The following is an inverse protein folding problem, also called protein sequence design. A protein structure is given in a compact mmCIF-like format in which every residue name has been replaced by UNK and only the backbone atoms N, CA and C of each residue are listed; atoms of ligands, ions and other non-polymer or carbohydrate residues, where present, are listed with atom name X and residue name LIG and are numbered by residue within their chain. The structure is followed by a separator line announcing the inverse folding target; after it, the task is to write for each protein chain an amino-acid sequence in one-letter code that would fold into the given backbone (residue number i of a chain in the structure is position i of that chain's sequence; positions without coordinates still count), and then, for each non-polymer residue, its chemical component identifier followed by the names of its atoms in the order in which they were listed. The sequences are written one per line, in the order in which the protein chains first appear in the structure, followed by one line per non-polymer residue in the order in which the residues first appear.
data_IF_176123698984
#
_entry.id   IF_176123698984
#
_cell.length_a   1.000
_cell.length_b   1.000
_cell.length_c   1.000
_cell.angle_alpha   90.00
_cell.angle_beta   90.00
_cell.angle_gamma   90.00
#
_symmetry.space_group_name_H-M   'P 1'
#
loop_
_entity.id
_entity.type
_entity.pdbx_description
1 polymer ?
#
# COMPACT_ATOMS: atom_id res chain seq x y z
N UNK A 1 26.70 26.36 -19.42
CA UNK A 1 27.43 25.23 -18.82
C UNK A 1 26.32 25.10 -18.26
N UNK A 2 26.23 25.63 -16.86
CA UNK A 2 25.43 25.23 -15.40
C UNK A 2 24.05 24.91 -15.74
N UNK A 3 23.08 24.83 -16.83
CA UNK A 3 21.91 24.27 -17.42
C UNK A 3 21.89 22.27 -17.41
N UNK A 4 23.00 22.30 -18.31
CA UNK A 4 23.37 20.48 -18.13
C UNK A 4 23.34 20.33 -16.71
N UNK A 5 24.11 20.75 -16.31
CA UNK A 5 24.54 20.19 -15.20
C UNK A 5 23.33 20.16 -13.73
N UNK A 6 22.50 21.33 -14.14
CA UNK A 6 20.96 21.46 -13.21
C UNK A 6 19.98 20.16 -13.75
N UNK A 7 20.12 20.10 -15.40
CA UNK A 7 19.47 18.98 -16.39
C UNK A 7 19.65 17.44 -15.44
N UNK A 8 21.09 17.49 -15.48
CA UNK A 8 21.21 16.15 -14.94
C UNK A 8 21.32 15.62 -13.13
N UNK A 9 21.57 16.63 -12.81
CA UNK A 9 20.81 16.39 -11.02
C UNK A 9 19.27 16.67 -11.08
N UNK A 10 18.96 17.18 -11.28
CA UNK A 10 17.70 17.04 -11.34
C UNK A 10 16.61 15.33 -11.72
N UNK A 11 17.37 15.06 -13.08
CA UNK A 11 17.28 13.88 -13.45
C UNK A 11 17.97 12.65 -12.49
N UNK A 12 18.79 12.50 -11.98
CA UNK A 12 19.39 11.86 -10.89
C UNK A 12 18.62 12.08 -9.46
N UNK A 13 18.19 12.95 -9.04
CA UNK A 13 17.79 13.62 -7.28
C UNK A 13 15.86 12.53 -7.51
N UNK A 14 15.62 12.74 -9.37
CA UNK A 14 14.36 12.21 -9.31
C UNK A 14 14.25 10.88 -9.24
N UNK A 15 15.74 9.98 -9.66
CA UNK A 15 15.60 8.58 -9.70
C UNK A 15 15.70 8.06 -8.52
N UNK A 16 16.44 8.93 -7.24
CA UNK A 16 17.29 8.47 -5.92
C UNK A 16 15.37 8.70 -5.38
N UNK A 17 14.72 9.63 -5.28
CA UNK A 17 13.52 10.24 -4.71
C UNK A 17 12.62 9.22 -4.80
N UNK A 18 12.29 8.61 -6.52
CA UNK A 18 11.37 7.62 -6.78
C UNK A 18 11.98 6.34 -5.78
N UNK A 19 13.21 5.94 -5.78
CA UNK A 19 13.90 4.34 -4.91
C UNK A 19 13.51 4.51 -3.95
N UNK A 20 13.83 5.44 -2.90
CA UNK A 20 13.71 6.06 -1.71
C UNK A 20 12.22 5.67 -1.40
N UNK A 21 11.22 6.34 -2.04
CA UNK A 21 9.69 6.62 -2.04
C UNK A 21 9.05 4.74 -1.97
N UNK A 22 9.86 3.93 -3.55
CA UNK A 22 9.55 3.00 -3.23
C UNK A 22 9.80 1.92 -2.35
N UNK A 23 11.15 1.84 -1.72
CA UNK A 23 11.35 1.45 -0.33
C UNK A 23 10.56 1.76 1.31
N UNK A 24 10.13 3.30 1.58
CA UNK A 24 9.28 3.50 2.72
C UNK A 24 7.90 2.57 1.85
N UNK A 25 7.20 3.08 0.97
CA UNK A 25 6.12 2.22 0.72
C UNK A 25 6.04 1.00 0.78
N UNK A 26 7.24 -0.21 0.50
CA UNK A 26 7.17 -1.60 1.22
C UNK A 26 7.18 -1.69 2.45
N UNK A 27 8.12 -0.94 3.41
CA UNK A 27 8.06 -0.67 4.66
C UNK A 27 7.00 -0.45 5.55
N UNK A 28 6.08 0.08 5.07
CA UNK A 28 4.72 0.94 5.36
C UNK A 28 3.71 -0.08 5.36
N UNK A 29 3.88 -0.47 3.81
CA UNK A 29 2.82 -2.07 3.79
C UNK A 29 3.24 -3.15 4.56
N UNK A 30 4.08 -3.05 4.67
CA UNK A 30 4.57 -4.84 5.62
C UNK A 30 4.07 -4.19 7.40
N UNK A 31 4.04 -3.19 7.55
CA UNK A 31 3.95 -2.36 8.52
C UNK A 31 2.01 -2.74 9.27
N UNK A 32 1.71 -2.72 7.78
CA UNK A 32 -0.12 -2.38 7.92
C UNK A 32 -0.39 -3.30 8.02
N UNK A 33 0.32 -4.87 7.21
CA UNK A 33 -0.13 -6.38 7.34
C UNK A 33 0.14 -6.41 8.61
N UNK A 34 1.23 -6.05 9.45
CA UNK A 34 1.69 -6.67 10.94
C UNK A 34 0.67 -6.12 11.84
N UNK A 35 0.54 -4.77 11.34
CA UNK A 35 -0.75 -4.55 12.56
C UNK A 35 -2.63 -4.79 12.40
N UNK A 36 -2.39 -4.98 11.25
CA UNK A 36 -3.67 -5.96 11.12
C UNK A 36 -3.89 -7.31 11.59
N UNK A 37 -2.84 -7.55 11.43
CA UNK A 37 -2.84 -9.44 12.11
C UNK A 37 -2.95 -9.61 13.39
N UNK A 38 -2.12 -8.26 14.18
CA UNK A 38 -2.01 -7.82 15.46
C UNK A 38 -3.68 -7.87 16.26
N UNK A 39 -4.24 -6.74 15.36
CA UNK A 39 -5.08 -6.06 16.00
C UNK A 39 -6.83 -7.23 15.44
N UNK A 40 -6.57 -8.43 14.78
CA UNK A 40 -7.57 -9.58 14.05
C UNK A 40 -7.25 -10.03 15.06
N UNK A 41 -6.08 -10.50 15.71
CA UNK A 41 -5.75 -11.59 16.67
C UNK A 41 -5.95 -10.85 17.91
N UNK A 42 -5.73 -10.07 18.60
CA UNK A 42 -6.52 -9.06 19.67
C UNK A 42 -7.98 -9.41 19.94
N UNK A 43 -8.62 -8.75 18.46
CA UNK A 43 -9.73 -9.16 18.69
C UNK A 43 -10.79 -10.20 18.67
N UNK A 44 -10.04 -11.54 18.24
CA UNK A 44 -10.10 -13.40 18.23
C UNK A 44 -10.10 -13.26 20.26
N UNK A 45 -8.75 -12.81 20.64
CA UNK A 45 -8.32 -12.88 21.70
C UNK A 45 -9.84 -12.95 23.05
N UNK A 46 -10.02 -11.41 22.83
CA UNK A 46 -11.25 -10.86 23.01
C UNK A 46 -12.42 -11.83 23.18
N UNK A 47 -12.41 -11.73 22.37
CA UNK A 47 -13.73 -12.74 21.82
C UNK A 47 -13.50 -14.47 23.07
N UNK A 48 -12.64 -15.11 22.73
CA UNK A 48 -12.57 -16.39 23.43
C UNK A 48 -12.72 -15.49 24.96
N UNK A 49 -12.20 -14.66 25.23
CA UNK A 49 -11.72 -14.42 26.84
C UNK A 49 -13.59 -14.22 27.44
N UNK A 50 -14.07 -14.37 26.52
CA UNK A 50 -15.91 -13.60 26.82
C UNK A 50 -16.34 -14.93 26.87
N UNK A 51 -15.80 -16.40 26.38
CA UNK A 51 -15.81 -17.45 26.91
C UNK A 51 -16.57 -18.30 25.21
N UNK A 52 -16.81 -17.13 24.28
CA UNK A 52 -17.25 -17.64 23.03
C UNK A 52 -16.14 -18.11 21.67
N UNK A 53 -16.31 -19.66 21.03
CA UNK A 53 -15.47 -19.80 20.05
C UNK A 53 -15.63 -19.35 18.92
N UNK A 54 -15.01 -18.38 18.24
CA UNK A 54 -15.20 -18.08 17.06
C UNK A 54 -15.15 -19.25 15.65
N UNK A 55 -16.39 -18.84 14.93
CA UNK A 55 -16.46 -19.99 13.81
C UNK A 55 -15.64 -19.80 12.77
N UNK A 56 -15.22 -20.66 11.79
CA UNK A 56 -14.60 -20.22 10.55
C UNK A 56 -14.94 -19.52 9.50
N UNK A 57 -16.79 -18.99 9.48
CA UNK A 57 -16.54 -18.32 8.60
C UNK A 57 -16.75 -16.65 9.42
N UNK A 58 -16.97 -16.49 10.36
CA UNK A 58 -16.50 -15.36 11.39
C UNK A 58 -14.81 -15.40 11.39
N UNK A 59 -13.83 -16.37 11.35
CA UNK A 59 -12.71 -15.64 11.05
C UNK A 59 -12.16 -15.42 9.95
N UNK A 60 -13.10 -15.82 8.81
CA UNK A 60 -12.55 -15.73 7.51
C UNK A 60 -13.27 -14.35 7.30
N UNK A 61 -14.47 -14.05 7.60
CA UNK A 61 -15.28 -12.94 7.71
C UNK A 61 -14.40 -11.30 8.50
N UNK A 62 -13.85 -11.23 9.43
CA UNK A 62 -12.98 -10.85 9.87
C UNK A 62 -11.30 -10.26 9.38
N UNK A 63 -11.08 -11.85 8.63
CA UNK A 63 -9.67 -11.46 7.89
C UNK A 63 -10.07 -10.50 6.61
N UNK A 64 -11.31 -10.60 5.94
CA UNK A 64 -11.82 -9.43 5.22
C UNK A 64 -11.78 -8.30 5.57
N UNK A 65 -12.23 -8.53 6.43
CA UNK A 65 -12.65 -7.07 6.91
C UNK A 65 -11.11 -6.37 7.62
N UNK A 66 -10.56 -6.85 8.16
CA UNK A 66 -9.34 -6.28 8.57
C UNK A 66 -8.36 -5.71 7.28
N UNK A 67 -8.54 -6.84 6.12
CA UNK A 67 -8.07 -6.35 4.73
C UNK A 67 -8.13 -5.51 3.93
N UNK A 68 -10.04 -4.99 4.20
CA UNK A 68 -9.99 -3.98 3.26
C UNK A 68 -9.61 -2.83 4.21
N UNK A 69 -10.08 -2.72 5.58
CA UNK A 69 -9.81 -2.08 6.51
C UNK A 69 -8.29 -0.98 6.67
N UNK A 70 -7.22 -2.00 6.42
CA UNK A 70 -5.68 -1.62 6.73
C UNK A 70 -5.09 -1.78 5.00
N UNK A 71 -6.57 -1.77 3.96
CA UNK A 71 -5.62 -1.83 2.26
C UNK A 71 -4.84 -2.54 2.18
N UNK A 72 -4.48 -3.89 2.76
CA UNK A 72 -3.93 -4.65 1.80
C UNK A 72 -4.36 -5.85 1.17
N UNK A 73 -3.39 -6.75 0.63
CA UNK A 73 -4.14 -7.38 -0.06
C UNK A 73 -4.96 -8.57 0.66
N UNK A 74 -5.95 -9.34 0.48
CA UNK A 74 -6.48 -10.59 1.07
C UNK A 74 -5.47 -11.94 1.41
N UNK A 75 -4.70 -12.05 0.38
CA UNK A 75 -3.67 -13.42 0.02
C UNK A 75 -2.27 -12.86 1.31
N UNK A 76 -2.15 -11.29 1.81
CA UNK A 76 -0.94 -11.01 2.79
C UNK A 76 -1.19 -11.18 4.08
N UNK A 77 -2.73 -11.02 4.43
CA UNK A 77 -2.98 -11.07 5.76
C UNK A 77 -3.24 -12.89 6.34
N UNK A 78 -3.21 -13.13 7.60
CA UNK A 78 -3.13 -14.48 7.84
C UNK A 78 -4.36 -15.00 7.45
N UNK A 79 -3.91 -16.83 6.47
CA UNK A 79 -4.95 -17.35 6.41
C UNK A 79 -5.91 -17.65 8.03
N UNK A 80 -6.81 -18.70 7.91
CA UNK A 80 -7.89 -19.24 8.83
C UNK A 80 -6.88 -20.01 10.11
N UNK A 81 -5.69 -21.45 9.41
CA UNK A 81 -5.00 -21.77 9.82
C UNK A 81 -4.16 -21.07 10.76
N UNK A 82 -3.37 -19.77 10.28
CA UNK A 82 -2.20 -19.19 10.82
C UNK A 82 -2.59 -18.75 12.05
N UNK A 83 -4.56 -18.48 11.60
CA UNK A 83 -5.11 -17.22 12.53
C UNK A 83 -5.39 -18.29 14.21
N UNK A 84 -5.88 -19.50 13.62
CA UNK A 84 -5.72 -20.38 15.23
C UNK A 84 -4.52 -20.82 15.48
N UNK A 85 -3.79 -21.43 14.85
CA UNK A 85 -2.49 -21.39 15.40
C UNK A 85 -1.35 -20.68 16.14
N UNK A 86 -2.08 -18.99 16.13
CA UNK A 86 -1.56 -17.67 16.94
C UNK A 86 -2.53 -17.77 18.12
N UNK A 87 -3.46 -17.83 18.01
CA UNK A 87 -4.65 -17.99 19.01
C UNK A 87 -4.06 -19.20 20.05
N UNK A 88 -3.96 -20.39 19.44
CA UNK A 88 -3.41 -21.39 20.42
C UNK A 88 -2.36 -21.39 20.96
N UNK A 89 -1.42 -20.56 20.47
CA UNK A 89 -0.01 -20.25 21.38
C UNK A 89 -0.06 -18.81 22.16
N UNK A 90 -0.83 -17.99 21.88
CA UNK A 90 -1.63 -17.02 22.82
C UNK A 90 -2.28 -16.81 23.68
N UNK A 91 -2.93 -18.20 23.65
CA UNK A 91 -3.90 -18.44 24.99
C UNK A 91 -2.77 -19.80 25.75
N UNK A 92 -2.28 -20.18 25.26
CA UNK A 92 -0.85 -21.02 26.07
C UNK A 92 -0.12 -20.23 27.20
N UNK A 93 0.39 -19.07 26.23
CA UNK A 93 0.91 -17.90 27.14
C UNK A 93 0.54 -16.76 28.09
N UNK A 94 -0.52 -17.07 27.81
CA UNK A 94 -1.64 -16.72 28.86
C UNK A 94 -1.73 -16.94 30.42
N UNK A 95 -1.45 -16.56 31.72
CA UNK A 95 -1.27 -16.97 32.64
C UNK A 95 -2.69 -16.85 33.65
N UNK A 96 -3.77 -16.28 32.69
CA UNK A 96 -4.77 -15.89 33.22
C UNK A 96 -5.90 -17.36 33.32
N UNK A 97 -5.82 -18.03 32.53
CA UNK A 97 -6.55 -19.25 32.05
C UNK A 97 -5.84 -20.45 32.73
N UNK A 98 -7.01 -20.76 33.68
CA UNK A 98 -6.44 -22.45 34.09
C UNK A 98 -6.13 -23.61 33.26
N UNK A 99 -4.70 -24.22 33.60
CA UNK A 99 -4.60 -25.64 32.20
C UNK A 99 -5.74 -25.99 31.55
N UNK A 100 -6.83 -26.88 32.02
CA UNK A 100 -8.01 -27.24 31.60
C UNK A 100 -9.35 -26.66 30.85
N UNK A 101 -9.08 -25.02 31.06
CA UNK A 101 -9.44 -24.29 30.20
C UNK A 101 -9.32 -24.02 28.99
N UNK A 102 -7.47 -23.69 29.07
CA UNK A 102 -6.56 -23.71 27.90
C UNK A 102 -6.64 -24.80 26.91
N UNK A 103 -6.69 -26.14 27.11
CA UNK A 103 -6.89 -27.23 27.06
C UNK A 103 -7.97 -27.37 25.67
N UNK A 104 -9.02 -27.05 26.94
CA UNK A 104 -10.51 -27.10 25.85
C UNK A 104 -10.72 -26.30 24.49
N UNK A 105 -10.30 -24.95 25.29
CA UNK A 105 -10.20 -23.96 23.76
C UNK A 105 -9.10 -24.31 22.72
N UNK A 106 -8.63 -24.71 22.84
CA UNK A 106 -7.08 -25.17 21.92
C UNK A 106 -7.84 -26.47 21.22
N UNK A 107 -8.35 -27.67 21.77
CA UNK A 107 -9.16 -28.30 21.17
C UNK A 107 -9.97 -27.78 20.18
N UNK A 108 -11.14 -27.05 20.71
CA UNK A 108 -11.96 -26.63 20.01
C UNK A 108 -11.46 -26.14 18.87
N UNK A 109 -10.78 -25.12 18.78
CA UNK A 109 -9.67 -24.52 17.82
C UNK A 109 -9.38 -25.26 16.65
N UNK A 110 -8.72 -26.67 16.83
CA UNK A 110 -7.97 -27.42 16.40
C UNK A 110 -9.27 -28.08 15.78
N UNK A 111 -10.10 -28.18 16.28
CA UNK A 111 -11.53 -29.07 15.40
C UNK A 111 -11.76 -28.31 13.95
N UNK A 112 -11.81 -27.07 14.42
CA UNK A 112 -11.83 -25.87 13.13
C UNK A 112 -11.43 -26.07 12.35
N UNK A 113 -9.85 -25.95 12.87
CA UNK A 113 -8.91 -26.08 12.14
C UNK A 113 -9.09 -27.49 11.11
N UNK A 114 -9.35 -28.65 11.51
CA UNK A 114 -8.95 -29.53 10.46
C UNK A 114 -10.55 -29.78 9.58
N UNK A 115 -11.86 -29.27 10.53
CA UNK A 115 -12.87 -28.91 9.28
C UNK A 115 -12.68 -27.86 7.86
N UNK A 116 -11.69 -26.72 8.31
CA UNK A 116 -11.41 -26.38 7.49
C UNK A 116 -10.76 -26.62 6.11
N UNK A 117 -9.48 -27.06 6.93
CA UNK A 117 -8.88 -27.80 5.77
C UNK A 117 -9.71 -28.84 4.78
N UNK A 118 -10.33 -29.87 4.98
CA UNK A 118 -11.20 -30.71 4.58
C UNK A 118 -12.23 -29.78 3.36
N UNK A 119 -12.76 -28.93 3.93
CA UNK A 119 -13.65 -27.97 3.10
C UNK A 119 -13.05 -27.76 2.16
N UNK A 120 -11.50 -26.92 2.39
CA UNK A 120 -10.51 -25.89 1.58
C UNK A 120 -10.05 -26.57 0.25
N UNK A 121 -10.20 -28.40 0.54
CA UNK A 121 -9.78 -29.13 -0.80
C UNK A 121 -10.78 -29.78 -1.18
N UNK A 122 -11.84 -29.76 -0.67
CA UNK A 122 -12.92 -29.83 -1.95
C UNK A 122 -13.40 -28.40 -2.85
N UNK A 123 -13.12 -27.29 -2.01
CA UNK A 123 -13.27 -26.06 -2.87
C UNK A 123 -12.01 -25.47 -3.79
N UNK A 124 -11.54 -26.23 -3.87
CA UNK A 124 -9.89 -25.40 -4.83
C UNK A 124 -10.41 -25.72 -6.01
N UNK A 125 -11.11 -26.88 -6.07
CA UNK A 125 -11.59 -26.91 -7.85
C UNK A 125 -12.52 -25.82 -8.63
N UNK A 126 -12.75 -25.02 -7.87
CA UNK A 126 -14.07 -24.34 -8.57
C UNK A 126 -13.80 -22.93 -8.64
N UNK A 127 -12.59 -22.15 -8.03
CA UNK A 127 -13.21 -20.76 -7.88
C UNK A 127 -11.58 -19.71 -7.76
N UNK A 128 -11.16 -19.40 -8.88
CA UNK A 128 -10.07 -18.30 -9.00
C UNK A 128 -10.73 -17.12 -9.96
N UNK A 129 -11.47 -16.45 -9.18
CA UNK A 129 -12.21 -14.89 -9.60
C UNK A 129 -12.84 -14.16 -8.28
N UNK A 130 -12.59 -13.20 -7.93
CA UNK A 130 -13.07 -11.98 -8.10
C UNK A 130 -11.89 -10.92 -7.56
N UNK A 131 -11.39 -10.00 -8.14
CA UNK A 131 -11.99 -8.70 -8.55
C UNK A 131 -11.01 -7.87 -7.41
N UNK A 132 -10.33 -7.41 -7.78
CA UNK A 132 -9.46 -5.89 -6.75
C UNK A 132 -9.54 -4.98 -7.99
N UNK A 133 -10.60 -4.42 -7.98
CA UNK A 133 -10.89 -2.94 -8.84
C UNK A 133 -11.39 -1.87 -8.01
N UNK A 134 -10.42 -1.58 -7.07
CA UNK A 134 -10.61 0.06 -6.19
C UNK A 134 -9.54 0.48 -6.13
N UNK A 135 -8.26 0.74 -7.17
CA UNK A 135 -6.59 0.59 -6.41
C UNK A 135 -6.22 1.84 -7.05
N UNK A 136 -7.19 2.53 -8.27
CA UNK A 136 -7.00 3.18 -9.21
C UNK A 136 -6.43 4.80 -9.25
N UNK A 137 -7.74 5.22 -8.12
CA UNK A 137 -7.57 6.81 -8.09
C UNK A 137 -7.09 7.14 -7.17
N UNK A 138 -6.84 6.93 -5.91
CA UNK A 138 -5.62 7.57 -5.02
C UNK A 138 -4.38 7.58 -5.63
N UNK A 139 -3.78 7.22 -6.49
CA UNK A 139 -2.34 7.19 -6.91
C UNK A 139 -2.31 8.71 -8.27
N UNK A 140 -3.50 8.65 -8.46
CA UNK A 140 -3.69 10.00 -9.95
C UNK A 140 -3.49 11.09 -8.68
N UNK A 141 -4.27 11.37 -7.60
CA UNK A 141 -4.57 12.22 -6.69
C UNK A 141 -3.08 12.90 -6.60
N UNK A 142 -2.17 12.28 -6.31
CA UNK A 142 -0.77 12.22 -5.78
C UNK A 142 0.21 12.91 -6.69
N UNK A 143 -0.07 12.33 -7.68
CA UNK A 143 1.01 12.74 -8.68
C UNK A 143 0.06 14.18 -9.06
N UNK A 144 -1.22 14.24 -9.27
CA UNK A 144 -1.67 15.41 -9.83
C UNK A 144 -1.30 16.74 -8.80
N UNK A 145 -1.25 16.53 -7.74
CA UNK A 145 -0.47 17.42 -6.56
C UNK A 145 0.90 17.99 -6.84
N UNK A 146 1.86 16.71 -7.03
CA UNK A 146 3.28 16.54 -6.93
C UNK A 146 3.48 17.52 -8.08
N UNK A 147 2.87 17.39 -9.70
CA UNK A 147 2.68 17.97 -10.45
C UNK A 147 2.54 19.46 -10.82
N UNK A 148 1.63 19.83 -10.03
CA UNK A 148 1.21 21.21 -9.84
C UNK A 148 2.14 21.94 -9.38
N UNK A 149 3.06 21.15 -7.80
CA UNK A 149 3.92 22.19 -6.91
C UNK A 149 5.01 22.12 -7.50
N UNK A 150 5.28 21.21 -8.43
CA UNK A 150 6.81 21.20 -9.29
C UNK A 150 6.53 22.53 -10.30
N UNK A 151 5.21 22.49 -10.96
CA UNK A 151 5.12 23.91 -12.08
C UNK A 151 4.80 25.34 -11.29
N UNK A 152 4.43 25.26 -10.00
CA UNK A 152 4.73 26.55 -9.50
C UNK A 152 5.77 26.70 -9.11
N UNK A 153 7.04 25.80 -8.29
CA UNK A 153 8.29 26.13 -8.28
C UNK A 153 9.17 26.72 -9.00
N UNK A 154 9.16 25.89 -10.37
CA UNK A 154 9.33 26.28 -11.03
C UNK A 154 8.93 27.92 -11.98
N UNK A 155 8.09 28.43 -12.05
CA UNK A 155 7.84 28.93 -12.72
C UNK A 155 8.27 30.81 -11.73
N UNK A 156 7.71 30.69 -10.67
CA UNK A 156 8.59 31.48 -9.35
C UNK A 156 10.09 31.83 -9.20
N UNK A 157 10.55 30.12 -9.46
CA UNK A 157 12.19 30.56 -9.86
C UNK A 157 13.09 30.82 -10.82
N UNK A 158 12.04 30.71 -12.05
CA UNK A 158 12.23 31.45 -13.49
C UNK A 158 11.97 33.06 -13.31
N UNK A 159 10.86 33.51 -12.44
CA UNK A 159 10.82 34.39 -12.44
C UNK A 159 11.88 35.63 -11.60
N UNK A 160 12.39 34.85 -10.36
CA UNK A 160 13.10 35.69 -9.52
C UNK A 160 14.98 35.65 -10.41
N UNK A 161 15.03 34.49 -11.12
CA UNK A 161 16.26 34.21 -11.83
C UNK A 161 16.29 35.28 -13.68
N UNK A 162 14.94 35.50 -13.56
CA UNK A 162 15.08 36.50 -14.65
C UNK A 162 15.24 37.78 -13.85
N UNK A 163 14.43 38.68 -13.14
CA UNK A 163 14.62 39.70 -12.61
C UNK A 163 16.06 39.76 -11.77
N UNK A 164 16.99 39.02 -11.74
CA UNK A 164 18.51 39.10 -11.34
C UNK A 164 19.73 38.94 -12.16
N UNK A 165 19.19 38.38 -13.37
CA UNK A 165 20.09 38.23 -14.73
C UNK A 165 19.54 38.86 -15.80
N UNK A 166 18.80 39.39 -16.18
CA UNK A 166 18.01 40.12 -17.08
C UNK A 166 18.07 39.46 -18.30
N UNK A 167 17.52 37.73 -18.17
CA UNK A 167 18.35 37.33 -19.10
C UNK A 167 17.20 37.12 -20.31
N UNK A 168 16.06 38.02 -20.28
CA UNK A 168 15.27 38.29 -21.23
C UNK A 168 15.17 39.25 -21.50
N UNK A 169 15.98 39.97 -22.54
CA UNK A 169 16.13 41.62 -22.68
C UNK A 169 15.49 41.64 -24.71
N UNK A 170 14.88 40.75 -24.94
CA UNK A 170 13.82 41.17 -26.02
C UNK A 170 12.10 40.66 -26.48
N UNK A 171 11.88 41.18 -26.84
CA UNK A 171 10.22 41.77 -27.16
C UNK A 171 9.68 40.67 -27.67
N UNK A 172 9.68 39.45 -26.86
CA UNK A 172 8.72 38.19 -27.50
C UNK A 172 8.50 37.67 -26.17
N UNK A 173 7.59 38.06 -25.42
CA UNK A 173 6.99 37.07 -24.28
C UNK A 173 6.02 36.00 -24.68
N UNK A 174 6.18 35.78 -26.11
CA UNK A 174 4.94 34.22 -26.19
C UNK A 174 5.83 33.31 -26.51
N UNK A 175 7.04 33.54 -26.96
CA UNK A 175 7.89 32.29 -27.48
C UNK A 175 8.18 31.39 -26.31
N UNK A 176 8.68 32.03 -25.54
CA UNK A 176 9.77 31.61 -24.29
C UNK A 176 8.25 30.44 -23.43
N UNK A 177 7.01 31.32 -23.28
CA UNK A 177 6.23 30.56 -22.68
C UNK A 177 5.63 29.58 -23.50
N UNK A 178 5.50 29.22 -24.84
CA UNK A 178 5.35 28.33 -25.55
C UNK A 178 6.07 27.39 -25.32
N UNK A 179 7.43 27.71 -25.31
CA UNK A 179 8.39 26.73 -25.07
C UNK A 179 8.64 25.66 -24.00
N UNK A 180 8.04 26.20 -22.48
CA UNK A 180 8.09 25.92 -20.99
C UNK A 180 7.03 25.05 -21.69
N UNK A 181 5.74 25.46 -21.54
CA UNK A 181 4.21 24.53 -21.91
C UNK A 181 4.55 23.36 -22.44
N UNK A 182 5.20 23.47 -24.06
CA UNK A 182 5.19 22.54 -24.54
C UNK A 182 6.07 21.99 -23.81
N UNK A 183 7.36 21.64 -23.68
CA UNK A 183 8.22 21.50 -22.71
C UNK A 183 7.90 19.90 -21.76
N UNK A 184 6.83 20.93 -20.50
CA UNK A 184 6.05 20.44 -19.47
C UNK A 184 4.28 19.24 -19.88
N UNK A 185 4.28 19.59 -21.16
CA UNK A 185 3.67 18.35 -21.77
C UNK A 185 4.90 17.50 -22.58
N UNK A 186 5.40 17.34 -22.94
CA UNK A 186 6.54 16.47 -23.00
C UNK A 186 6.64 15.38 -22.07
N UNK A 187 7.08 16.14 -21.19
CA UNK A 187 7.18 15.34 -19.63
C UNK A 187 6.33 14.66 -19.04
N UNK A 188 4.93 15.35 -18.79
CA UNK A 188 3.53 14.64 -18.46
C UNK A 188 3.49 13.29 -19.65
N UNK A 189 3.98 13.69 -20.68
CA UNK A 189 3.44 12.34 -22.25
C UNK A 189 4.47 11.17 -21.46
N UNK A 190 5.91 11.48 -21.44
CA UNK A 190 6.91 10.60 -21.09
C UNK A 190 6.46 9.86 -20.04
N UNK A 191 6.05 10.15 -19.15
CA UNK A 191 5.65 9.72 -17.53
C UNK A 191 4.74 9.16 -17.75
N UNK A 192 3.78 9.44 -18.68
CA UNK A 192 2.26 8.55 -19.03
C UNK A 192 2.91 7.29 -19.50
N UNK A 193 3.29 7.64 -20.77
CA UNK A 193 3.90 5.84 -21.01
C UNK A 193 4.64 5.31 -20.64
N UNK A 194 5.40 5.60 -19.89
CA UNK A 194 6.28 4.45 -18.53
C UNK A 194 5.25 3.90 -17.92
N UNK A 195 4.46 4.88 -17.30
CA UNK A 195 3.69 4.20 -16.49
C UNK A 195 2.82 3.40 -17.15
N UNK A 196 2.47 3.25 -18.44
CA UNK A 196 1.17 2.73 -18.82
C UNK A 196 2.20 1.00 -19.35
N UNK A 197 3.48 1.41 -20.04
CA UNK A 197 4.85 0.41 -20.08
C UNK A 197 4.73 -0.58 -18.94
N UNK A 198 4.73 0.20 -17.79
CA UNK A 198 5.20 -0.39 -16.44
C UNK A 198 4.03 -1.44 -16.00
N UNK A 199 2.75 -0.99 -16.01
CA UNK A 199 1.27 -1.46 -15.64
C UNK A 199 1.59 -2.64 -16.63
N UNK A 200 1.89 -3.04 -17.20
CA UNK A 200 1.77 -3.95 -18.27
C UNK A 200 2.67 -5.41 -17.85
N UNK A 201 3.47 -5.44 -16.72
CA UNK A 201 4.46 -6.41 -16.28
C UNK A 201 3.58 -6.35 -14.97
#
# INVERSE_FOLDING_TARGET
MYWLTTFIFGLIFTVINSFIMRLIDRKEYKNRVEIANSELNKTLKNYISEGEIPSASLIKALCMAYSKSYKIKSKDINNEENVINRLIREIFETSFLPSSQKTKISEELLELKESSVNSNLLNNSNNEASVDTEKSIHSLFSFVIGSAIAFLFTTVGLDILNQNLNFIKDDTPNNLLIFLTISAFISLMITLVIKFLLRKK
#
